data_IF_459067467818
#
_entry.id   IF_459067467818
#
_cell.length_a   1.000
_cell.length_b   1.000
_cell.length_c   1.000
_cell.angle_alpha   90.00
_cell.angle_beta   90.00
_cell.angle_gamma   90.00
#
_symmetry.space_group_name_H-M   'P 1'
#
loop_
_entity.id
_entity.type
_entity.pdbx_description
1 polymer ?
#
# COMPACT_ATOMS: atom_id res chain seq x y z
N UNK A 1 -42.87 -6.45 36.64
CA UNK A 1 -41.53 -5.77 36.96
C UNK A 1 -40.59 -6.37 36.32
N UNK A 2 -40.83 -8.28 36.28
CA UNK A 2 -39.82 -8.67 35.16
C UNK A 2 -39.42 -8.85 33.41
N UNK A 3 -40.87 -7.94 32.86
CA UNK A 3 -41.11 -7.26 31.82
C UNK A 3 -39.66 -5.84 31.35
N UNK A 4 -39.83 -4.76 32.42
CA UNK A 4 -39.48 -3.76 32.42
C UNK A 4 -37.64 -3.99 32.70
N UNK A 5 -37.33 -5.11 33.31
CA UNK A 5 -35.64 -5.66 33.14
C UNK A 5 -34.90 -6.00 31.96
N UNK A 6 -35.89 -6.72 31.16
CA UNK A 6 -35.54 -7.38 29.65
C UNK A 6 -35.69 -6.59 29.29
N UNK A 7 -36.56 -5.07 28.66
CA UNK A 7 -36.06 -4.07 27.61
C UNK A 7 -35.30 -2.96 27.66
N UNK A 8 -34.70 -2.76 29.49
CA UNK A 8 -33.59 -2.33 29.50
C UNK A 8 -32.42 -2.83 29.29
N UNK A 9 -32.36 -4.29 29.43
CA UNK A 9 -31.21 -5.29 29.10
C UNK A 9 -31.19 -5.00 27.52
N UNK A 10 -31.59 -5.02 26.80
CA UNK A 10 -31.99 -4.51 25.36
C UNK A 10 -31.61 -3.75 24.72
N UNK A 11 -31.90 -2.38 25.40
CA UNK A 11 -31.52 -1.39 25.07
C UNK A 11 -30.23 -1.07 25.69
N UNK A 12 -29.62 -1.81 26.27
CA UNK A 12 -28.10 -1.48 26.86
C UNK A 12 -27.21 -2.34 25.57
N UNK A 13 -27.66 -3.35 25.72
CA UNK A 13 -27.03 -4.31 24.76
C UNK A 13 -26.97 -3.64 22.94
N UNK A 14 -28.13 -2.97 22.86
CA UNK A 14 -28.31 -2.04 21.61
C UNK A 14 -27.22 -1.16 21.84
N UNK A 15 -27.10 0.06 22.90
CA UNK A 15 -25.98 1.02 22.88
C UNK A 15 -24.69 0.44 22.54
N UNK A 16 -24.39 -0.82 22.95
CA UNK A 16 -23.08 -1.48 22.99
C UNK A 16 -22.73 -2.14 21.19
N UNK A 17 -23.97 -2.85 20.79
CA UNK A 17 -23.62 -2.75 19.65
C UNK A 17 -23.68 -2.02 18.79
N UNK A 18 -24.13 -0.95 18.35
CA UNK A 18 -23.83 0.54 17.91
C UNK A 18 -21.96 1.30 18.26
N UNK A 19 -21.93 0.93 19.01
CA UNK A 19 -20.00 1.35 19.19
C UNK A 19 -18.78 0.72 18.38
N UNK A 20 -19.18 -0.62 17.62
CA UNK A 20 -18.66 -1.04 16.76
C UNK A 20 -18.57 -0.58 15.29
N UNK A 21 -17.81 0.19 15.20
CA UNK A 21 -17.13 0.96 13.62
C UNK A 21 -17.02 1.65 13.32
N UNK A 22 -16.32 2.82 14.71
CA UNK A 22 -15.93 4.11 14.79
C UNK A 22 -14.59 4.25 14.24
N UNK A 23 -14.32 5.40 13.96
CA UNK A 23 -12.75 5.94 13.96
C UNK A 23 -12.13 5.81 15.33
N UNK A 24 -10.91 4.99 15.42
CA UNK A 24 -10.35 5.05 16.28
C UNK A 24 -9.12 6.10 16.58
N UNK A 25 -8.67 6.60 17.86
CA UNK A 25 -7.55 7.80 18.39
C UNK A 25 -6.64 6.89 17.87
N UNK A 26 -5.96 7.03 16.98
CA UNK A 26 -4.10 6.65 16.82
C UNK A 26 -3.42 7.48 17.60
N UNK A 27 -2.23 6.74 18.40
CA UNK A 27 -0.90 7.51 18.94
C UNK A 27 -0.07 7.35 18.57
N UNK A 28 0.31 6.09 17.46
CA UNK A 28 1.16 5.78 16.72
C UNK A 28 0.91 5.32 15.25
N UNK A 29 1.33 5.67 14.13
CA UNK A 29 1.74 5.30 13.01
C UNK A 29 2.33 3.57 13.05
N UNK A 30 1.88 2.58 12.39
CA UNK A 30 2.85 1.56 12.18
C UNK A 30 2.78 0.13 10.83
N UNK A 31 3.69 0.17 10.62
CA UNK A 31 3.79 -0.80 9.10
C UNK A 31 4.81 -1.44 9.45
N UNK A 32 4.81 -2.81 8.82
CA UNK A 32 5.81 -4.06 8.25
C UNK A 32 6.26 -3.29 6.88
N UNK A 33 7.98 -3.62 6.81
CA UNK A 33 8.16 -3.30 5.38
C UNK A 33 8.76 -4.25 4.68
N UNK A 34 7.73 -5.16 3.53
CA UNK A 34 8.07 -5.91 3.07
C UNK A 34 9.24 -6.34 2.57
N UNK A 35 10.48 -5.78 2.41
CA UNK A 35 11.58 -6.02 1.35
C UNK A 35 12.58 -5.87 3.01
N UNK A 36 12.67 -5.16 3.44
CA UNK A 36 13.66 -5.53 4.79
C UNK A 36 12.87 -6.59 5.76
N UNK A 37 12.01 -6.73 5.96
CA UNK A 37 10.71 -7.19 7.40
C UNK A 37 11.13 -5.75 8.48
N UNK A 38 11.20 -5.15 8.39
CA UNK A 38 11.71 -3.61 9.67
C UNK A 38 10.15 -3.26 10.06
N UNK A 39 9.93 -3.57 11.30
CA UNK A 39 8.45 -3.28 12.16
C UNK A 39 8.67 -1.37 12.06
N UNK A 40 8.23 -0.35 11.34
CA UNK A 40 8.37 0.97 11.55
C UNK A 40 7.35 1.05 12.55
N UNK A 41 7.16 1.69 13.38
CA UNK A 41 6.68 2.62 14.84
C UNK A 41 7.15 4.14 14.64
N UNK A 42 5.73 4.70 14.30
CA UNK A 42 6.24 6.34 14.52
C UNK A 42 5.06 6.97 15.92
N UNK A 43 5.27 7.65 16.88
CA UNK A 43 4.50 8.12 17.99
C UNK A 43 3.63 9.08 17.24
N UNK A 44 2.66 9.03 16.36
CA UNK A 44 1.76 9.98 16.11
C UNK A 44 0.49 10.54 16.47
N UNK A 45 0.76 11.60 17.17
CA UNK A 45 -1.00 11.60 17.67
C UNK A 45 -2.01 12.31 16.57
N UNK A 46 -2.66 11.72 15.57
CA UNK A 46 -3.77 11.97 14.75
C UNK A 46 -5.06 12.28 15.49
N UNK A 47 -6.05 12.72 15.10
CA UNK A 47 -7.83 12.68 15.99
C UNK A 47 -8.21 11.18 15.51
N UNK A 48 -8.04 10.53 14.48
CA UNK A 48 -8.26 9.31 14.07
C UNK A 48 -7.67 8.14 12.67
N UNK A 49 -8.21 6.87 13.48
CA UNK A 49 -7.54 6.32 11.97
C UNK A 49 -8.81 4.95 11.68
N UNK A 50 -8.87 4.29 10.73
CA UNK A 50 -9.65 3.26 10.56
C UNK A 50 -9.20 2.03 11.60
N UNK A 51 -9.74 0.89 10.72
CA UNK A 51 -9.60 -0.59 11.76
C UNK A 51 -8.20 -0.78 11.79
N UNK A 52 -6.56 -0.13 11.58
CA UNK A 52 -5.50 -0.52 11.09
C UNK A 52 -4.71 0.68 11.24
N UNK A 53 -3.48 1.05 12.43
CA UNK A 53 -2.91 2.00 12.16
C UNK A 53 -1.93 2.66 10.89
N UNK A 54 -2.61 1.38 9.77
CA UNK A 54 -1.92 2.40 8.39
C UNK A 54 -2.79 3.62 7.81
N UNK A 55 -4.42 3.69 8.13
CA UNK A 55 -5.21 4.63 7.62
C UNK A 55 -5.24 5.45 8.37
N UNK A 56 -4.60 6.62 8.28
CA UNK A 56 -4.56 7.98 8.57
C UNK A 56 -5.62 9.08 8.55
N UNK A 57 -6.63 9.50 9.95
CA UNK A 57 -8.04 10.48 9.09
C UNK A 57 -7.53 12.07 10.12
N UNK A 58 -7.14 12.76 9.29
CA UNK A 58 -7.08 13.83 9.71
C UNK A 58 -7.02 15.35 9.36
N UNK A 59 -7.56 16.61 10.18
CA UNK A 59 -7.29 17.64 9.68
C UNK A 59 -6.40 18.61 8.87
N UNK A 60 -5.36 17.66 9.26
CA UNK A 60 -3.81 18.06 9.03
C UNK A 60 -3.98 18.17 7.43
N UNK A 61 -3.34 18.96 6.84
CA UNK A 61 -3.05 18.67 5.47
C UNK A 61 -1.41 18.13 5.62
N UNK A 62 -0.65 17.97 3.99
CA UNK A 62 0.20 16.61 4.20
C UNK A 62 1.71 17.52 4.85
N UNK A 63 1.56 18.93 4.65
CA UNK A 63 2.56 19.54 5.08
C UNK A 63 2.75 19.42 6.57
N UNK A 64 1.24 20.37 7.06
CA UNK A 64 0.99 20.02 8.86
C UNK A 64 1.44 18.53 9.13
N UNK A 65 1.38 17.57 8.52
CA UNK A 65 1.25 16.32 8.83
C UNK A 65 3.18 15.73 9.09
N UNK A 66 3.99 16.38 7.74
CA UNK A 66 5.51 16.55 7.74
C UNK A 66 5.69 17.21 8.84
N UNK A 67 5.02 18.33 9.18
CA UNK A 67 5.94 19.32 10.17
C UNK A 67 6.06 18.17 11.88
N UNK A 68 4.96 17.64 11.77
CA UNK A 68 5.00 16.80 12.66
C UNK A 68 5.72 15.55 12.71
N UNK A 69 5.58 15.16 11.61
CA UNK A 69 6.77 13.82 11.53
C UNK A 69 8.42 14.63 12.22
N UNK A 70 8.65 15.42 11.18
CA UNK A 70 10.26 16.02 11.31
C UNK A 70 10.55 16.23 12.88
N UNK A 71 9.45 16.98 13.51
CA UNK A 71 9.51 17.06 14.89
C UNK A 71 9.61 16.10 15.57
N UNK A 72 9.09 15.03 15.22
CA UNK A 72 9.25 13.37 15.87
C UNK A 72 10.48 13.19 15.35
N UNK A 73 11.38 13.11 14.18
CA UNK A 73 12.18 12.68 13.73
C UNK A 73 13.30 13.41 14.37
N UNK A 74 13.44 14.53 14.77
CA UNK A 74 14.46 15.18 14.88
C UNK A 74 14.48 14.90 16.89
N UNK A 75 13.77 14.52 17.52
CA UNK A 75 13.71 13.86 18.94
C UNK A 75 14.31 12.61 19.14
N UNK A 76 13.71 11.25 17.92
CA UNK A 76 13.87 9.52 17.90
C UNK A 76 15.45 9.34 17.30
N UNK A 77 15.41 9.93 16.32
CA UNK A 77 16.55 10.68 15.47
C UNK A 77 16.87 8.55 14.34
N UNK A 78 15.54 7.90 14.66
CA UNK A 78 15.44 6.56 13.79
C UNK A 78 14.72 6.39 12.72
N UNK A 79 14.57 7.73 12.18
CA UNK A 79 13.67 8.10 10.82
C UNK A 79 13.45 9.55 10.33
N UNK A 80 14.09 9.77 8.97
CA UNK A 80 13.89 11.08 8.35
C UNK A 80 12.62 11.21 7.37
N UNK A 81 12.13 12.14 6.85
CA UNK A 81 11.09 12.86 6.09
C UNK A 81 11.71 13.60 4.73
N UNK A 82 10.92 13.24 3.90
CA UNK A 82 11.30 13.94 2.20
C UNK A 82 10.02 13.76 1.66
N UNK A 83 9.98 14.86 0.91
CA UNK A 83 8.63 15.29 -0.16
C UNK A 83 8.97 14.32 -1.15
N UNK A 84 7.94 13.45 -1.84
CA UNK A 84 7.55 13.45 -2.78
C UNK A 84 6.38 13.64 -3.49
N UNK A 85 6.73 14.12 -5.22
CA UNK A 85 5.56 14.87 -6.02
C UNK A 85 3.91 13.86 -5.95
N UNK A 86 3.47 14.61 -6.29
CA UNK A 86 1.78 14.45 -5.84
C UNK A 86 0.82 14.36 -4.62
N UNK A 87 2.13 15.45 -3.30
CA UNK A 87 0.93 15.45 -2.26
C UNK A 87 1.27 14.28 -1.45
N UNK A 88 2.62 13.56 -1.64
CA UNK A 88 3.22 12.16 -0.38
C UNK A 88 4.41 12.67 -0.26
N UNK A 89 4.96 11.69 0.86
CA UNK A 89 6.12 11.82 1.72
C UNK A 89 6.53 10.61 2.20
N UNK A 90 7.91 10.52 1.93
CA UNK A 90 8.44 9.15 2.21
C UNK A 90 9.62 9.18 3.39
N UNK A 91 9.49 8.19 4.01
CA UNK A 91 9.52 8.23 4.98
C UNK A 91 10.51 7.03 5.09
N UNK A 92 12.20 7.47 5.33
CA UNK A 92 13.39 6.48 5.63
C UNK A 92 13.38 6.01 7.10
N UNK A 93 13.07 5.14 7.28
CA UNK A 93 13.19 4.19 8.55
C UNK A 93 14.33 3.77 9.00
N UNK A 94 14.90 3.84 9.48
CA UNK A 94 16.68 2.87 9.88
C UNK A 94 16.41 2.21 11.43
N UNK A 95 16.89 1.02 11.00
CA UNK A 95 16.96 0.10 12.84
C UNK A 95 17.65 -0.91 12.78
N UNK A 96 18.85 -0.94 13.31
CA UNK A 96 19.91 -1.73 13.27
C UNK A 96 20.90 -2.05 11.87
N UNK A 97 21.01 -0.66 11.46
CA UNK A 97 21.63 -0.10 10.33
C UNK A 97 21.30 -0.63 9.28
N UNK A 98 19.90 -1.05 9.12
CA UNK A 98 19.35 -1.76 8.02
C UNK A 98 18.64 -0.56 7.70
N UNK A 99 17.84 -0.49 6.39
CA UNK A 99 17.05 1.09 6.13
C UNK A 99 15.55 0.19 5.11
N UNK A 100 14.57 0.71 5.89
CA UNK A 100 13.27 0.54 5.10
C UNK A 100 12.25 1.96 4.98
N UNK A 101 11.84 1.74 3.76
CA UNK A 101 11.15 2.57 3.04
C UNK A 101 9.63 2.76 3.34
N UNK A 102 9.10 3.67 3.66
CA UNK A 102 7.23 3.91 3.89
C UNK A 102 6.97 5.28 3.04
N UNK A 103 5.74 5.06 2.43
CA UNK A 103 5.17 6.10 2.29
C UNK A 103 4.08 6.30 3.05
N UNK A 104 3.29 7.55 2.49
CA UNK A 104 2.57 8.40 3.56
C UNK A 104 2.04 9.75 2.24
N UNK A 105 0.74 8.92 1.76
CA UNK A 105 -0.01 9.57 0.04
C UNK A 105 -1.40 9.41 1.09
N UNK A 106 -1.86 10.31 0.59
CA UNK A 106 -3.33 10.51 0.49
C UNK A 106 -4.39 9.58 -0.58
N UNK A 107 -5.30 9.26 0.19
CA UNK A 107 -6.45 8.57 -0.69
C UNK A 107 -7.77 9.33 -0.23
N UNK A 108 -8.26 8.73 -1.36
CA UNK A 108 -9.87 8.90 -1.55
C UNK A 108 -10.75 7.96 -1.27
N UNK A 109 -11.69 8.04 -0.32
CA UNK A 109 -12.56 6.79 -0.34
C UNK A 109 -13.52 6.85 -1.39
N UNK A 110 -14.54 5.97 -1.79
CA UNK A 110 -15.10 6.08 -2.78
C UNK A 110 -16.37 7.03 -3.01
N UNK A 111 -16.90 7.14 -4.27
CA UNK A 111 -17.44 8.72 -4.09
C UNK A 111 -18.84 8.27 -3.21
N UNK A 112 -19.42 7.39 -2.34
CA UNK A 112 -20.44 7.51 -1.53
C UNK A 112 -19.82 7.49 -0.49
N UNK A 113 -18.72 7.67 0.59
CA UNK A 113 -18.36 8.27 1.43
C UNK A 113 -18.19 9.77 1.87
N UNK A 114 -18.46 10.10 2.78
CA UNK A 114 -18.56 11.05 3.33
C UNK A 114 -17.33 11.54 4.68
N UNK A 115 -16.38 11.95 4.05
CA UNK A 115 -15.46 11.71 5.38
C UNK A 115 -15.47 12.82 6.41
N UNK A 116 -15.38 12.21 8.01
CA UNK A 116 -15.20 13.39 8.88
C UNK A 116 -14.21 14.31 8.97
N UNK A 117 -13.01 13.71 8.33
CA UNK A 117 -11.66 14.58 8.53
C UNK A 117 -11.31 15.14 6.91
N UNK A 118 -11.00 16.47 7.09
CA UNK A 118 -10.50 16.59 5.57
C UNK A 118 -9.68 16.14 4.88
N UNK A 119 -8.80 15.60 5.11
CA UNK A 119 -7.89 14.55 4.21
C UNK A 119 -7.58 13.09 5.15
N UNK A 120 -7.20 12.40 4.36
CA UNK A 120 -7.44 10.97 4.45
C UNK A 120 -5.69 9.87 3.64
N UNK A 121 -4.99 9.86 4.75
CA UNK A 121 -3.54 9.18 4.34
C UNK A 121 -3.46 7.96 4.53
N UNK A 122 -3.01 6.79 3.74
CA UNK A 122 -2.22 5.57 3.91
C UNK A 122 -0.79 5.87 4.18
N UNK A 123 -0.19 4.94 5.44
CA UNK A 123 0.61 4.59 5.79
C UNK A 123 1.29 3.22 5.24
N UNK A 124 2.00 2.79 4.26
CA UNK A 124 2.05 1.48 3.45
C UNK A 124 3.95 1.76 3.28
N UNK A 125 4.57 0.57 3.09
CA UNK A 125 5.11 0.32 2.27
C UNK A 125 5.24 0.18 0.37
N UNK A 126 6.41 0.10 -0.65
CA UNK A 126 6.22 0.07 -1.84
C UNK A 126 6.07 -1.17 -2.47
N UNK A 127 5.40 -2.23 -1.48
CA UNK A 127 5.08 -3.38 -1.98
C UNK A 127 3.75 -3.52 -2.93
N UNK A 128 3.67 -3.79 -3.96
CA UNK A 128 2.23 -4.63 -4.40
C UNK A 128 2.41 -6.47 -4.90
N UNK A 129 0.80 -6.11 -4.78
CA UNK A 129 0.03 -7.77 -4.62
C UNK A 129 -0.37 -7.71 -6.47
N UNK A 130 -0.08 -8.96 -7.06
CA UNK A 130 -0.67 -8.96 -8.77
C UNK A 130 -1.46 -10.23 -7.93
N UNK A 131 -2.66 -9.97 -8.52
CA UNK A 131 -3.44 -11.14 -8.42
C UNK A 131 -3.97 -11.81 -9.63
N UNK A 132 -3.09 -12.84 -9.83
CA UNK A 132 -3.21 -13.79 -11.00
C UNK A 132 -4.23 -14.36 -10.94
N UNK A 133 -4.56 -14.97 -12.49
CA UNK A 133 -5.95 -16.10 -12.94
C UNK A 133 -6.01 -17.22 -11.79
N UNK A 134 -7.08 -17.16 -11.62
CA UNK A 134 -7.85 -18.42 -10.74
C UNK A 134 -8.00 -19.78 -11.67
N UNK A 135 -7.10 -20.89 -11.05
CA UNK A 135 -7.64 -22.37 -11.02
C UNK A 135 -8.61 -22.48 -10.61
N UNK A 136 -9.50 -23.62 -11.45
CA UNK A 136 -10.65 -24.44 -11.06
C UNK A 136 -9.92 -25.98 -10.69
N UNK A 137 -10.16 -25.65 -9.38
CA UNK A 137 -10.05 -27.26 -8.74
C UNK A 137 -11.06 -28.07 -8.27
N UNK A 138 -10.94 -29.40 -7.88
CA UNK A 138 -12.00 -30.25 -7.29
C UNK A 138 -12.76 -29.27 -6.46
N UNK A 139 -11.76 -28.37 -5.61
CA UNK A 139 -12.45 -28.18 -4.29
C UNK A 139 -13.43 -26.89 -4.21
N UNK A 140 -13.12 -25.88 -5.41
CA UNK A 140 -13.17 -24.99 -5.56
C UNK A 140 -12.27 -24.07 -6.84
N UNK A 141 -12.41 -22.48 -6.56
CA UNK A 141 -11.63 -21.59 -7.22
C UNK A 141 -10.36 -21.27 -6.25
N UNK A 142 -9.55 -21.85 -6.86
CA UNK A 142 -8.10 -21.05 -5.93
C UNK A 142 -7.58 -19.93 -7.10
N UNK A 143 -7.40 -18.62 -6.37
CA UNK A 143 -6.70 -17.35 -6.78
C UNK A 143 -5.21 -17.61 -6.66
N UNK A 144 -4.28 -17.01 -7.10
CA UNK A 144 -2.90 -16.56 -6.87
C UNK A 144 -2.87 -15.11 -7.21
N UNK A 145 -1.78 -14.72 -6.07
CA UNK A 145 -1.48 -13.57 -5.82
C UNK A 145 -0.08 -13.81 -5.75
N UNK A 146 0.90 -12.84 -6.84
CA UNK A 146 2.29 -12.67 -6.77
C UNK A 146 2.71 -11.51 -5.80
N UNK A 147 3.12 -11.39 -4.19
CA UNK A 147 3.73 -10.61 -3.79
C UNK A 147 5.12 -9.78 -3.85
N UNK A 148 5.46 -8.22 -3.60
CA UNK A 148 7.00 -8.57 -3.36
C UNK A 148 7.22 -7.38 -4.01
N UNK A 149 6.44 -7.18 -5.15
CA UNK A 149 6.61 -6.24 -6.28
C UNK A 149 7.12 -4.71 -5.79
N UNK A 150 7.74 -4.03 -5.91
CA UNK A 150 8.09 -2.43 -6.06
C UNK A 150 7.58 -1.62 -6.66
N UNK A 151 6.65 -1.04 -6.65
CA UNK A 151 5.91 0.20 -7.18
C UNK A 151 5.86 1.55 -6.68
N UNK A 152 6.45 2.48 -7.10
CA UNK A 152 5.85 3.71 -6.76
C UNK A 152 4.66 4.04 -7.14
N UNK A 153 3.61 3.79 -5.93
CA UNK A 153 2.28 4.53 -5.81
C UNK A 153 2.08 5.74 -6.00
N UNK A 154 2.90 6.37 -5.30
CA UNK A 154 2.69 7.62 -5.34
C UNK A 154 2.63 8.23 -6.87
N UNK A 155 3.26 7.71 -7.83
CA UNK A 155 2.96 7.90 -9.18
C UNK A 155 1.71 7.30 -10.20
N UNK A 156 1.08 6.71 -8.88
CA UNK A 156 -0.46 6.13 -9.41
C UNK A 156 -1.48 7.26 -9.19
N UNK A 157 -2.86 7.68 -9.96
CA UNK A 157 -3.28 8.24 -9.82
C UNK A 157 -4.36 7.40 -9.19
N UNK A 158 -5.20 6.66 -9.30
CA UNK A 158 -6.36 6.13 -8.92
C UNK A 158 -5.94 4.78 -7.40
N UNK A 159 -5.46 4.49 -8.05
CA UNK A 159 -4.63 3.19 -6.69
C UNK A 159 -4.82 3.58 -5.51
N UNK A 160 -5.80 2.54 -4.53
CA UNK A 160 -5.69 1.85 -3.25
C UNK A 160 -3.97 0.98 -3.25
N UNK A 161 -3.04 1.59 -2.81
CA UNK A 161 -2.18 0.67 -2.79
C UNK A 161 -1.62 -0.38 -2.91
N UNK A 162 -0.86 -1.06 -3.44
CA UNK A 162 -0.83 -2.21 -3.27
C UNK A 162 -1.30 -3.50 -3.81
N UNK A 163 -2.38 -3.72 -4.44
CA UNK A 163 -3.77 -4.56 -4.75
C UNK A 163 -3.75 -3.75 -6.32
N UNK A 164 -2.76 -4.65 -6.93
CA UNK A 164 -3.16 -4.80 -8.24
C UNK A 164 -3.81 -6.23 -9.29
N UNK A 165 -4.63 -5.94 -10.12
CA UNK A 165 -5.50 -6.94 -10.62
C UNK A 165 -4.49 -7.43 -12.14
N UNK A 166 -4.32 -8.63 -12.24
CA UNK A 166 -4.33 -9.59 -13.63
C UNK A 166 -5.32 -10.49 -14.29
N UNK A 167 -6.60 -10.31 -14.14
CA UNK A 167 -7.87 -10.57 -14.63
C UNK A 167 -7.91 -10.63 -15.86
N UNK A 168 -7.73 -11.23 -16.89
CA UNK A 168 -8.24 -11.85 -17.96
C UNK A 168 -9.03 -10.63 -18.82
N UNK A 169 -8.52 -9.48 -19.94
CA UNK A 169 -8.90 -9.60 -20.53
C UNK A 169 -9.33 -8.06 -21.27
N UNK A 170 -8.26 -7.19 -20.45
CA UNK A 170 -8.31 -5.65 -20.71
C UNK A 170 -6.85 -5.56 -20.15
N UNK A 171 -5.84 -5.07 -20.91
CA UNK A 171 -4.64 -4.63 -19.88
C UNK A 171 -5.18 -3.67 -19.08
N UNK A 172 -5.03 -3.87 -17.34
CA UNK A 172 -5.77 -3.15 -16.57
C UNK A 172 -4.73 -1.89 -17.05
N UNK A 173 -4.55 -0.59 -17.51
CA UNK A 173 -4.85 0.56 -17.74
C UNK A 173 -4.38 1.12 -16.11
N UNK A 174 -3.36 1.07 -15.87
CA UNK A 174 -3.27 2.85 -14.61
C UNK A 174 -2.73 4.22 -14.79
N UNK A 175 -3.81 4.84 -14.96
CA UNK A 175 -3.15 6.38 -15.05
C UNK A 175 -2.34 6.91 -13.97
N UNK A 176 -1.06 7.18 -14.51
CA UNK A 176 -0.06 7.72 -13.74
C UNK A 176 -0.03 9.25 -13.46
N UNK A 177 0.46 9.84 -12.96
CA UNK A 177 0.94 11.27 -13.03
C UNK A 177 2.23 11.06 -13.19
N UNK A 178 3.34 10.51 -13.28
CA UNK A 178 4.73 10.50 -13.04
C UNK A 178 4.81 10.08 -14.37
N UNK A 179 6.13 9.76 -15.28
CA UNK A 179 6.46 9.25 -16.37
C UNK A 179 7.55 8.46 -16.08
N UNK A 180 8.48 7.65 -17.24
CA UNK A 180 9.11 6.97 -17.18
C UNK A 180 10.44 6.79 -16.41
N UNK A 181 11.07 8.31 -16.41
CA UNK A 181 12.30 8.90 -16.01
C UNK A 181 11.86 8.59 -14.04
N UNK A 182 10.47 8.99 -13.84
CA UNK A 182 10.31 9.34 -12.34
C UNK A 182 10.03 7.98 -11.67
N UNK A 183 9.51 6.71 -12.50
CA UNK A 183 9.59 5.79 -12.48
C UNK A 183 11.26 4.95 -12.28
N UNK A 184 11.78 5.27 -13.11
CA UNK A 184 13.48 4.97 -13.19
C UNK A 184 14.55 5.23 -12.26
N UNK A 185 14.20 6.57 -11.74
CA UNK A 185 14.72 7.45 -10.53
C UNK A 185 14.11 6.57 -9.32
N UNK A 186 12.93 6.17 -9.09
CA UNK A 186 12.50 5.51 -8.15
C UNK A 186 13.32 3.87 -7.87
N UNK A 187 13.28 3.04 -8.48
CA UNK A 187 14.06 2.06 -8.94
C UNK A 187 15.64 2.39 -8.69
N UNK A 188 16.11 3.23 -8.61
CA UNK A 188 17.51 3.78 -8.55
C UNK A 188 17.72 4.07 -7.04
N UNK A 189 16.88 4.86 -6.49
CA UNK A 189 16.83 5.01 -4.90
C UNK A 189 16.05 3.85 -3.67
N UNK A 190 15.24 2.94 -4.75
CA UNK A 190 14.87 1.42 -3.95
C UNK A 190 16.22 0.65 -3.49
N UNK A 191 17.19 0.49 -4.71
CA UNK A 191 18.22 -0.49 -4.83
C UNK A 191 19.26 0.80 -3.81
N UNK A 192 19.37 1.50 -3.96
CA UNK A 192 20.49 2.20 -2.83
C UNK A 192 20.08 2.27 -1.56
N UNK A 193 18.69 2.21 -1.07
CA UNK A 193 18.21 1.91 0.29
C UNK A 193 17.96 0.14 0.62
N UNK A 194 17.74 -0.80 -0.31
CA UNK A 194 18.07 -1.59 -0.15
C UNK A 194 18.77 -2.30 -1.28
N UNK A 195 20.13 -2.61 -0.10
CA UNK A 195 21.38 -2.61 -1.35
C UNK A 195 21.28 -4.35 -1.16
N UNK A 196 20.97 -4.92 -0.49
CA UNK A 196 21.12 -6.72 -0.66
C UNK A 196 20.24 -6.52 -1.73
N UNK A 197 19.35 -5.93 -2.58
CA UNK A 197 18.20 -6.05 -2.99
C UNK A 197 18.41 -5.95 -4.71
N UNK A 198 18.91 -6.77 -5.08
CA UNK A 198 20.03 -6.68 -6.53
C UNK A 198 18.70 -6.66 -7.66
N UNK A 199 18.09 -5.86 -7.88
CA UNK A 199 17.64 -5.63 -9.05
C UNK A 199 18.48 -5.15 -10.34
N UNK A 200 18.17 -5.78 -11.68
CA UNK A 200 18.74 -5.13 -13.32
C UNK A 200 17.51 -4.18 -13.50
N UNK A 201 17.63 -3.16 -13.53
CA UNK A 201 16.58 -1.98 -14.58
C UNK A 201 17.17 -2.14 -15.79
N UNK A 202 16.28 -2.62 -16.42
CA UNK A 202 16.49 -1.92 -17.81
C UNK A 202 15.35 -1.08 -18.32
N UNK A 203 15.88 0.30 -19.26
CA UNK A 203 14.85 1.00 -19.76
C UNK A 203 15.11 0.93 -21.07
N UNK A 204 13.65 0.90 -21.86
CA UNK A 204 13.21 1.03 -23.14
C UNK A 204 13.13 2.36 -23.35
N UNK A 205 12.70 2.97 -24.75
CA UNK A 205 11.70 3.75 -25.29
C UNK A 205 10.56 4.06 -24.03
N UNK A 206 9.74 2.74 -23.99
CA UNK A 206 8.16 3.04 -23.51
C UNK A 206 8.22 1.78 -22.34
N UNK A 207 9.43 1.42 -21.68
CA UNK A 207 8.88 0.06 -20.75
C UNK A 207 10.11 0.56 -19.70
N UNK A 208 9.79 0.07 -18.82
CA UNK A 208 11.24 -0.08 -17.68
C UNK A 208 10.91 -1.43 -17.12
N UNK A 209 11.92 -2.52 -17.35
CA UNK A 209 11.87 -3.90 -17.09
C UNK A 209 12.85 -4.19 -15.72
N UNK A 210 12.49 -4.69 -14.62
CA UNK A 210 12.95 -4.75 -14.03
C UNK A 210 13.33 -6.63 -14.07
N UNK A 211 14.89 -6.94 -13.94
CA UNK A 211 14.74 -8.30 -13.99
C UNK A 211 15.62 -8.99 -12.83
N UNK A 212 15.44 -10.21 -12.59
CA UNK A 212 15.70 -11.09 -11.71
C UNK A 212 15.02 -10.56 -10.11
N UNK A 213 13.18 -10.40 -10.21
CA UNK A 213 12.64 -9.49 -9.41
C UNK A 213 12.33 -11.03 -8.24
N UNK A 214 12.78 -11.05 -7.26
CA UNK A 214 12.51 -12.11 -6.42
C UNK A 214 11.23 -11.21 -5.76
N UNK A 215 10.11 -12.85 -5.74
CA UNK A 215 8.75 -12.18 -4.77
C UNK A 215 8.18 -13.54 -4.19
N UNK A 216 6.82 -13.31 -3.97
CA UNK A 216 6.75 -14.77 -3.47
C UNK A 216 4.83 -15.02 -3.83
N UNK A 217 4.46 -15.91 -4.27
CA UNK A 217 2.97 -16.42 -4.36
C UNK A 217 2.38 -16.84 -3.34
N UNK A 218 1.40 -15.77 -3.22
CA UNK A 218 0.39 -16.88 -2.32
C UNK A 218 -0.97 -17.00 -2.94
N UNK A 219 -1.55 -18.56 -2.54
CA UNK A 219 -2.76 -18.77 -2.93
C UNK A 219 -3.58 -18.75 -1.92
N UNK A 220 -4.89 -18.32 -2.15
CA UNK A 220 -5.92 -17.79 -1.71
C UNK A 220 -7.42 -19.01 -2.29
N UNK A 221 -7.46 -19.95 -0.68
CA UNK A 221 -8.29 -20.66 -1.25
C UNK A 221 -10.14 -20.94 -1.48
N UNK A 222 -11.02 -20.88 -2.36
CA UNK A 222 -12.01 -21.20 -2.18
C UNK A 222 -12.64 -20.55 -1.42
N UNK A 223 -12.54 -20.48 -0.34
CA UNK A 223 -13.20 -19.85 1.10
C UNK A 223 -12.96 -18.36 1.28
N UNK A 224 -11.72 -17.75 0.57
CA UNK A 224 -10.93 -16.69 0.74
C UNK A 224 -10.10 -16.56 1.57
N UNK A 225 -9.60 -17.69 2.45
CA UNK A 225 -8.83 -17.53 3.01
C UNK A 225 -6.99 -17.90 2.35
N UNK A 226 -6.33 -17.32 3.02
CA UNK A 226 -5.08 -17.39 2.36
C UNK A 226 -4.27 -18.60 2.85
N UNK A 227 -4.27 -19.65 1.75
CA UNK A 227 -3.46 -20.95 2.19
C UNK A 227 -1.81 -19.80 2.43
N UNK A 228 -1.57 -21.27 4.03
CA UNK A 228 -0.64 -20.66 4.21
C UNK A 228 1.05 -21.03 3.35
N UNK A 229 0.58 -21.69 2.34
CA UNK A 229 1.84 -22.02 1.05
C UNK A 229 2.24 -20.47 0.32
N UNK A 230 3.69 -20.33 1.18
CA UNK A 230 4.16 -19.11 0.23
C UNK A 230 5.20 -20.02 -0.44
N UNK A 231 5.07 -19.65 -2.13
CA UNK A 231 6.35 -19.94 -2.77
C UNK A 231 6.94 -18.71 -3.14
N UNK A 232 8.47 -18.99 -2.86
CA UNK A 232 9.10 -17.77 -3.62
C UNK A 232 9.20 -18.19 -4.99
N UNK A 233 9.54 -17.27 -5.94
CA UNK A 233 9.87 -17.44 -6.97
C UNK A 233 10.95 -16.04 -7.35
N UNK A 234 11.30 -16.30 -8.34
CA UNK A 234 11.75 -14.91 -9.37
C UNK A 234 11.88 -14.79 -10.76
N UNK A 235 10.96 -13.91 -10.64
CA UNK A 235 11.14 -13.41 -11.95
C UNK A 235 12.00 -12.95 -12.85
N UNK A 236 11.75 -13.86 -13.98
CA UNK A 236 13.08 -12.91 -15.11
C UNK A 236 12.65 -11.69 -15.25
N UNK A 237 11.49 -11.57 -15.68
CA UNK A 237 11.17 -9.50 -16.22
C UNK A 237 9.81 -9.25 -15.66
N UNK A 238 9.90 -8.67 -14.94
CA UNK A 238 8.57 -7.81 -14.89
C UNK A 238 8.54 -6.48 -15.41
N UNK A 239 7.61 -6.66 -16.01
CA UNK A 239 7.98 -5.15 -17.24
C UNK A 239 6.45 -3.92 -16.66
N UNK A 240 6.80 -3.09 -16.43
CA UNK A 240 6.06 -1.53 -16.63
C UNK A 240 6.00 -0.73 -17.85
N UNK A 241 4.81 -0.78 -18.70
CA UNK A 241 4.45 -0.82 -20.15
C UNK A 241 4.09 1.11 -20.42
N UNK A 242 4.43 1.95 -20.64
CA UNK A 242 3.90 3.16 -21.07
C UNK A 242 3.55 3.47 -21.97
N UNK A 243 2.10 3.97 -22.05
CA UNK A 243 1.33 4.44 -23.04
C UNK A 243 0.45 5.61 -22.91
N UNK A 244 -0.34 5.56 -23.86
CA UNK A 244 -1.73 7.00 -23.91
C UNK A 244 -2.99 5.79 -23.77
N UNK A 245 -3.70 6.17 -22.75
CA UNK A 245 -5.45 5.23 -23.15
C UNK A 245 -6.09 6.51 -24.30
N UNK A 246 -6.98 6.31 -24.11
CA UNK A 246 -8.06 6.60 -25.59
C UNK A 246 -8.34 7.94 -25.20
N UNK A 247 -8.36 8.47 -23.96
CA UNK A 247 -8.30 9.86 -23.29
C UNK A 247 -6.95 10.69 -23.37
N UNK A 248 -5.97 9.90 -23.95
CA UNK A 248 -4.81 10.84 -24.40
C UNK A 248 -4.10 10.79 -22.50
N UNK A 249 -4.73 10.27 -21.72
CA UNK A 249 -3.83 9.96 -20.40
C UNK A 249 -3.01 9.24 -20.47
N UNK A 250 -1.37 9.42 -19.81
CA UNK A 250 -0.53 8.57 -19.46
C UNK A 250 -1.20 7.15 -18.99
N UNK A 251 -0.75 6.31 -18.74
CA UNK A 251 -0.88 5.22 -18.31
C UNK A 251 -0.12 4.11 -18.05
N UNK A 252 0.11 3.17 -16.87
CA UNK A 252 1.25 1.83 -17.31
C UNK A 252 0.32 0.77 -17.07
N UNK A 253 0.88 -0.02 -17.70
CA UNK A 253 0.32 -1.59 -17.45
C UNK A 253 1.23 -2.34 -17.07
N UNK A 254 1.07 -3.63 -16.57
CA UNK A 254 2.38 -4.15 -15.81
C UNK A 254 1.98 -6.45 -16.70
N UNK A 255 2.92 -6.60 -16.87
CA UNK A 255 3.23 -7.63 -17.49
C UNK A 255 4.41 -8.38 -17.27
N UNK A 256 4.51 -9.36 -16.44
CA UNK A 256 5.56 -10.83 -15.91
C UNK A 256 5.86 -11.72 -16.69
N UNK A 257 6.85 -12.34 -16.28
CA UNK A 257 7.54 -13.66 -16.70
C UNK A 257 7.98 -14.18 -15.56
N UNK A 258 7.86 -15.39 -15.47
CA UNK A 258 8.42 -16.62 -14.88
C UNK A 258 9.07 -17.05 -15.36
#
# INVERSE_FOLDING_TARGET
MKKNVCFSFILCIMLLITSCSGYKRLNEIKAIDYFSGIECTIPLRIPYGALTSEFLHTDDDIYELKAKLDEISSKEGNFSVQDLPYDALLIVYTKDSKNALYLIQEYQLGQHYRPKYSHQYRFSDFSACLYMSSQMRKDGLISQRIEGIPIPHHLLRDMYAGSYNDYNYIEDEYVVNGNIEEFYKFYQMFQEYYGEYTLNIVKEDNALILKNLPVNIKYISPEGNLDSKIQPIILKEFRINFSKNDNSEPVVTFSYVI
#
